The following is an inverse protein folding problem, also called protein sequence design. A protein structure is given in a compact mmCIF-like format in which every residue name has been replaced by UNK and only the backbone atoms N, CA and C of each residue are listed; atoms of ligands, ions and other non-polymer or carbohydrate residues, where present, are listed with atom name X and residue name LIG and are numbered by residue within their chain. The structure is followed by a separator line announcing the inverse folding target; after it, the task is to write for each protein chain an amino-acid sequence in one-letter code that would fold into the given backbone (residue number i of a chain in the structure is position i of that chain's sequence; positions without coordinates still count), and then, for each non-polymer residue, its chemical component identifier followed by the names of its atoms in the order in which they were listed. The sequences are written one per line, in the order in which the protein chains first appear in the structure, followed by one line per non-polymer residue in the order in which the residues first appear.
data_IF_822862786923
#
_entry.id   IF_822862786923
#
_cell.length_a   1.000
_cell.length_b   1.000
_cell.length_c   1.000
_cell.angle_alpha   90.00
_cell.angle_beta   90.00
_cell.angle_gamma   90.00
#
_symmetry.space_group_name_H-M   'P 1'
#
loop_
_entity.id
_entity.type
_entity.pdbx_description
1 polymer ?
#
# COMPACT_ATOMS: atom_id res chain seq x y z
N UNK A 1 -1.59 -14.82 -16.98
CA UNK A 1 -0.79 -13.60 -16.64
C UNK A 1 -0.70 -12.90 -18.00
N UNK A 2 -0.67 -11.91 -17.87
CA UNK A 2 -0.29 -10.37 -19.14
C UNK A 2 -0.37 -8.86 -18.95
N UNK A 3 0.53 -8.35 -19.70
CA UNK A 3 1.35 -7.01 -18.94
C UNK A 3 0.37 -6.13 -18.06
N UNK A 4 -1.04 -6.45 -17.90
CA UNK A 4 -2.04 -5.68 -16.95
C UNK A 4 -2.11 -6.53 -15.36
N UNK A 5 -2.11 -7.73 -16.03
CA UNK A 5 -2.68 -8.81 -14.49
C UNK A 5 -1.36 -9.91 -14.10
N UNK A 6 -0.78 -9.45 -13.04
CA UNK A 6 0.64 -10.13 -12.62
C UNK A 6 0.26 -10.53 -11.03
N UNK A 7 0.87 -11.30 -10.66
CA UNK A 7 0.90 -11.05 -8.83
C UNK A 7 1.71 -10.67 -8.15
N UNK A 8 1.36 -10.23 -6.87
CA UNK A 8 2.57 -9.38 -6.34
C UNK A 8 3.13 -10.79 -5.32
N UNK A 9 4.62 -10.32 -5.24
CA UNK A 9 5.27 -11.69 -4.47
C UNK A 9 4.94 -11.23 -2.76
N UNK A 10 5.04 -12.65 -1.92
CA UNK A 10 4.60 -12.30 -1.05
C UNK A 10 6.05 -12.50 -0.36
N UNK A 11 6.05 -11.40 1.37
CA UNK A 11 7.62 -11.44 1.84
C UNK A 11 8.03 -12.75 2.37
N UNK A 12 9.33 -12.77 2.55
CA UNK A 12 9.81 -14.43 3.32
C UNK A 12 9.75 -14.09 4.79
N UNK A 13 9.14 -15.39 5.55
CA UNK A 13 9.05 -15.30 6.61
C UNK A 13 9.97 -14.51 7.97
N UNK A 14 11.81 -13.98 7.03
CA UNK A 14 12.92 -13.94 7.86
C UNK A 14 12.79 -12.46 7.27
N UNK A 15 12.22 -11.59 6.16
CA UNK A 15 12.03 -10.41 5.74
C UNK A 15 11.51 -9.60 6.38
N UNK A 16 12.51 -8.38 6.89
CA UNK A 16 12.15 -7.53 7.66
C UNK A 16 12.52 -5.96 7.11
N UNK A 17 11.17 -5.04 7.23
CA UNK A 17 11.78 -3.99 6.51
C UNK A 17 11.75 -2.92 7.85
N UNK A 18 12.70 -1.85 7.28
CA UNK A 18 13.58 -1.10 7.65
C UNK A 18 12.49 0.25 7.92
N UNK A 19 12.23 0.81 8.92
CA UNK A 19 12.07 2.64 9.48
C UNK A 19 12.85 3.40 7.95
N UNK A 20 11.77 3.90 8.10
CA UNK A 20 12.01 5.60 6.62
C UNK A 20 12.02 4.42 5.25
N UNK A 21 12.09 3.44 4.88
CA UNK A 21 11.96 2.43 3.73
C UNK A 21 10.90 3.20 3.16
N UNK A 22 11.16 3.70 1.61
CA UNK A 22 9.80 4.21 1.15
C UNK A 22 8.88 2.85 0.40
N UNK A 23 7.63 2.91 0.57
CA UNK A 23 6.74 2.19 -0.29
C UNK A 23 5.76 3.26 -1.00
N UNK A 24 4.93 1.88 -1.77
CA UNK A 24 4.09 2.46 -2.25
C UNK A 24 2.36 2.04 -2.06
N UNK A 25 1.69 2.58 -1.80
CA UNK A 25 0.14 2.50 -1.47
C UNK A 25 -0.93 2.88 -3.14
N UNK A 26 -1.48 1.87 -3.65
CA UNK A 26 -2.22 2.22 -4.36
C UNK A 26 -3.36 1.95 -4.71
N UNK A 27 -4.56 2.29 -5.24
CA UNK A 27 -5.60 2.31 -4.74
C UNK A 27 -6.95 3.62 -5.45
N UNK A 28 -8.10 3.13 -5.40
CA UNK A 28 -9.14 4.46 -5.87
C UNK A 28 -9.54 4.94 -4.92
N UNK A 29 -9.26 4.99 -3.51
CA UNK A 29 -9.19 5.87 -2.44
C UNK A 29 -10.77 5.11 -1.60
N UNK A 30 -11.26 3.79 -2.07
CA UNK A 30 -11.74 3.29 -1.08
C UNK A 30 -11.07 2.98 0.50
N UNK A 31 -11.30 4.21 1.66
CA UNK A 31 -10.85 4.19 2.71
C UNK A 31 -11.82 3.21 4.23
N UNK A 32 -13.18 3.44 3.58
CA UNK A 32 -13.88 2.86 4.56
C UNK A 32 -15.14 1.92 3.89
N UNK A 33 -15.83 1.17 4.47
CA UNK A 33 -16.87 0.18 3.63
C UNK A 33 -18.27 1.09 4.13
N UNK A 34 -18.86 1.09 2.89
CA UNK A 34 -20.13 1.91 2.38
C UNK A 34 -19.93 3.69 2.48
N UNK A 35 -19.02 4.11 2.11
CA UNK A 35 -18.24 5.24 1.96
C UNK A 35 -18.62 5.33 0.07
N UNK A 36 -19.21 6.27 -0.57
CA UNK A 36 -19.09 6.25 -1.97
C UNK A 36 -17.93 6.67 -2.66
N UNK A 37 -17.25 6.13 -3.24
CA UNK A 37 -16.14 6.56 -4.19
C UNK A 37 -15.95 8.02 -4.94
N UNK A 38 -14.57 8.37 -4.98
CA UNK A 38 -14.79 9.76 -6.44
C UNK A 38 -14.94 9.32 -6.94
N UNK A 39 -15.42 10.28 -8.26
CA UNK A 39 -16.06 10.08 -9.47
C UNK A 39 -14.33 9.85 -10.51
N UNK A 40 -13.50 10.09 -9.54
CA UNK A 40 -12.20 9.96 -10.49
C UNK A 40 -11.83 8.01 -10.71
N UNK A 41 -11.78 7.89 -11.81
CA UNK A 41 -11.87 5.79 -12.02
C UNK A 41 -10.21 5.85 -11.53
N UNK A 42 -9.49 7.02 -12.55
CA UNK A 42 -7.88 6.10 -12.76
C UNK A 42 -7.33 5.73 -11.08
N UNK A 43 -6.79 4.76 -11.67
CA UNK A 43 -5.66 4.12 -10.19
C UNK A 43 -5.38 5.31 -9.77
N UNK A 44 -5.13 5.79 -8.25
CA UNK A 44 -3.95 6.28 -7.51
C UNK A 44 -2.69 6.10 -6.97
N UNK A 45 -1.36 6.39 -6.73
CA UNK A 45 -0.39 6.18 -6.21
C UNK A 45 0.03 7.12 -5.22
N UNK A 46 0.77 6.62 -3.96
CA UNK A 46 1.09 7.37 -2.90
C UNK A 46 2.26 7.02 -2.76
N UNK A 47 3.93 7.28 -2.07
CA UNK A 47 4.83 6.98 -2.19
C UNK A 47 4.65 7.64 -0.19
N UNK A 48 5.20 6.15 0.52
CA UNK A 48 4.97 6.65 1.83
C UNK A 48 6.36 6.18 2.59
N UNK A 49 7.12 6.48 3.54
CA UNK A 49 7.40 6.06 4.62
C UNK A 49 7.13 5.41 5.33
N UNK A 50 8.04 3.95 5.66
CA UNK A 50 7.47 3.05 7.15
C UNK A 50 7.97 3.79 8.46
N UNK A 51 6.96 3.47 8.76
CA UNK A 51 6.87 3.98 10.28
C UNK A 51 6.84 2.40 11.21
N UNK A 52 8.66 2.81 11.87
CA UNK A 52 8.38 1.58 13.05
C UNK A 52 7.50 1.68 14.09
N UNK A 53 7.06 0.20 14.38
CA UNK A 53 6.42 -0.58 15.08
C UNK A 53 6.73 0.45 16.81
N UNK A 54 7.47 0.65 17.00
CA UNK A 54 7.49 1.46 18.69
C UNK A 54 7.77 3.19 18.06
N UNK A 55 7.52 3.36 16.85
CA UNK A 55 7.49 4.75 16.85
C UNK A 55 5.52 5.15 16.65
N UNK A 56 5.31 4.08 15.87
CA UNK A 56 3.55 4.07 15.83
C UNK A 56 2.65 3.34 17.17
N UNK A 57 3.28 2.51 17.60
CA UNK A 57 2.65 2.01 19.13
C UNK A 57 3.15 3.48 20.43
N UNK A 58 2.21 4.13 20.67
CA UNK A 58 2.23 4.86 21.73
C UNK A 58 2.19 4.30 23.29
#
# INVERSE_FOLDING_TARGET
FTDYIQPICLAANSSSFHTGTSCWVTGWGNIAEGVSLPNNKTLQEVQLPIIGKSQCGC
#
